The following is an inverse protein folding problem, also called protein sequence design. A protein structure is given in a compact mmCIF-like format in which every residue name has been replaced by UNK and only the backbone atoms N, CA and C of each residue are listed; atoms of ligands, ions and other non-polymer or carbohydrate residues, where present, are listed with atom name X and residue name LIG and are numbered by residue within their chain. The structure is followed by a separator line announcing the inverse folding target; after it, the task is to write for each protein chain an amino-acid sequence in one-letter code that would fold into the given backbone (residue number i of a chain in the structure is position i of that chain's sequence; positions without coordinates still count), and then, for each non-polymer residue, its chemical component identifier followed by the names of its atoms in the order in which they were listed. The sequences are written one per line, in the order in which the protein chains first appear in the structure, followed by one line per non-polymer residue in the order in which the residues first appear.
data_IF_474897868589
#
_entry.id   IF_474897868589
#
_cell.length_a   1.000
_cell.length_b   1.000
_cell.length_c   1.000
_cell.angle_alpha   90.00
_cell.angle_beta   90.00
_cell.angle_gamma   90.00
#
_symmetry.space_group_name_H-M   'P 1'
#
loop_
_entity.id
_entity.type
_entity.pdbx_description
1 polymer ?
#
# COMPACT_ATOMS: atom_id res chain seq x y z
N UNK A 1 -3.51 12.46 -10.64
CA UNK A 1 -2.89 11.23 -10.07
C UNK A 1 -3.95 10.36 -9.11
N UNK A 2 -3.25 8.92 -8.88
CA UNK A 2 -4.41 8.78 -7.87
C UNK A 2 -3.46 8.04 -6.57
N UNK A 3 -3.92 7.69 -5.65
CA UNK A 3 -3.61 7.47 -4.36
C UNK A 3 -4.47 6.72 -3.48
N UNK A 4 -3.63 5.32 -3.65
CA UNK A 4 -4.06 4.34 -2.17
C UNK A 4 -3.79 3.85 -1.08
N UNK A 5 -4.37 4.26 0.07
CA UNK A 5 -3.81 4.03 1.34
C UNK A 5 -3.82 2.29 1.58
N UNK A 6 -2.71 1.55 2.11
CA UNK A 6 -2.47 0.45 2.14
C UNK A 6 -2.39 0.20 3.12
N UNK A 7 -3.36 -0.86 4.44
CA UNK A 7 -3.58 -0.21 5.71
C UNK A 7 -3.49 -2.03 6.18
N UNK A 8 -3.60 -2.07 7.51
CA UNK A 8 -3.30 -3.47 7.97
C UNK A 8 -4.82 -4.03 8.29
N UNK A 9 -5.63 -3.09 8.06
CA UNK A 9 -7.14 -3.79 8.32
C UNK A 9 -7.61 -5.21 7.45
N UNK A 10 -8.23 -5.71 7.83
CA UNK A 10 -8.66 -7.10 7.44
C UNK A 10 -10.27 -7.10 6.44
N UNK A 11 -10.57 -7.33 5.52
CA UNK A 11 -11.69 -7.01 5.23
C UNK A 11 -12.48 -8.17 5.50
N UNK A 12 -12.00 -9.42 5.55
CA UNK A 12 -12.31 -10.91 6.12
C UNK A 12 -12.72 -10.41 7.58
N UNK A 13 -12.51 -9.89 8.05
CA UNK A 13 -12.97 -9.69 9.94
C UNK A 13 -13.39 -8.29 9.89
N UNK A 14 -14.23 -7.69 8.86
CA UNK A 14 -15.03 -6.77 9.27
C UNK A 14 -14.27 -5.59 9.31
N UNK A 15 -12.66 -5.14 8.68
CA UNK A 15 -12.11 -4.13 8.92
C UNK A 15 -10.58 -3.82 10.05
N UNK A 16 -10.86 -4.71 11.15
CA UNK A 16 -10.08 -4.81 12.02
C UNK A 16 -8.57 -4.77 11.51
N UNK A 17 -8.13 -3.67 12.70
CA UNK A 17 -6.38 -3.57 12.25
C UNK A 17 -5.76 -4.80 12.40
N UNK A 18 -5.55 -5.91 11.77
CA UNK A 18 -3.97 -6.81 11.89
C UNK A 18 -2.89 -6.43 12.23
N UNK A 19 -2.30 -7.11 13.09
CA UNK A 19 -1.08 -6.58 14.10
C UNK A 19 -0.09 -7.56 13.95
N UNK A 20 1.29 -7.32 13.82
CA UNK A 20 2.51 -8.32 14.67
C UNK A 20 3.54 -8.08 13.09
N UNK A 21 4.46 -8.84 12.47
CA UNK A 21 5.89 -8.58 12.52
C UNK A 21 5.39 -8.40 10.38
N UNK A 22 6.08 -7.73 9.80
CA UNK A 22 6.03 -7.63 8.40
C UNK A 22 6.70 -8.68 8.37
N UNK A 23 6.83 -9.67 7.44
CA UNK A 23 7.73 -10.74 7.49
C UNK A 23 8.47 -10.47 6.07
N UNK A 24 7.99 -9.85 4.51
CA UNK A 24 8.42 -9.77 3.58
C UNK A 24 7.31 -8.25 2.85
N UNK A 25 8.41 -7.32 2.67
CA UNK A 25 7.34 -6.28 1.59
C UNK A 25 8.15 -5.82 0.58
N UNK A 26 7.66 -6.35 -0.69
CA UNK A 26 8.23 -5.69 -1.84
C UNK A 26 7.81 -4.54 -2.54
N UNK A 27 8.30 -3.20 -2.71
CA UNK A 27 7.20 -2.56 -2.81
C UNK A 27 7.01 -2.31 -4.60
N UNK A 28 6.33 -1.97 -5.23
CA UNK A 28 5.75 -1.53 -6.40
C UNK A 28 7.34 -0.28 -7.20
N UNK A 29 7.54 -0.77 -8.16
CA UNK A 29 8.53 0.35 -8.64
C UNK A 29 8.58 1.14 -10.42
N UNK A 30 8.87 1.73 -10.89
CA UNK A 30 8.82 2.21 -12.27
C UNK A 30 8.29 3.64 -12.52
N UNK A 31 8.40 3.96 -13.27
CA UNK A 31 7.80 5.17 -14.18
C UNK A 31 6.50 5.88 -13.56
N UNK A 32 6.22 6.53 -13.13
CA UNK A 32 5.28 7.35 -12.35
C UNK A 32 4.47 6.32 -11.28
N UNK A 33 5.01 5.35 -10.51
CA UNK A 33 4.93 4.97 -9.81
C UNK A 33 5.62 5.16 -8.03
N UNK A 34 5.16 6.16 -7.29
CA UNK A 34 5.62 6.28 -5.55
C UNK A 34 5.44 5.02 -4.48
N UNK A 35 5.99 4.84 -4.06
CA UNK A 35 5.44 4.14 -2.50
C UNK A 35 6.06 5.41 -1.39
N UNK A 36 5.57 5.83 -0.64
CA UNK A 36 5.24 6.53 0.60
C UNK A 36 4.66 5.48 1.51
N UNK A 37 5.95 4.54 2.51
CA UNK A 37 5.72 3.95 3.16
C UNK A 37 6.67 3.78 4.66
N UNK A 38 6.07 3.79 5.54
CA UNK A 38 6.56 4.70 6.59
C UNK A 38 7.26 2.87 7.55
N UNK A 39 7.09 1.51 6.87
CA UNK A 39 7.24 0.65 7.61
C UNK A 39 8.61 -0.22 6.44
N UNK A 40 8.84 -1.52 7.11
CA UNK A 40 9.71 -1.93 6.44
C UNK A 40 9.65 -3.37 7.01
N UNK A 41 10.27 -4.69 5.85
CA UNK A 41 10.45 -5.80 6.38
C UNK A 41 11.00 -6.06 7.77
N UNK A 42 10.22 -6.90 8.66
CA UNK A 42 10.69 -6.91 10.07
C UNK A 42 10.11 -6.16 11.21
N UNK A 43 9.23 -5.29 10.42
CA UNK A 43 8.88 -3.97 11.25
C UNK A 43 7.69 -4.40 12.12
N UNK A 44 7.19 -4.12 13.41
CA UNK A 44 6.05 -4.57 13.98
C UNK A 44 4.60 -3.45 13.65
N UNK A 45 3.92 -4.19 13.56
CA UNK A 45 2.55 -3.45 13.59
C UNK A 45 1.52 -3.56 15.06
N UNK A 46 1.53 -2.12 15.17
CA UNK A 46 0.76 -2.52 16.87
C UNK A 46 -0.41 -1.91 17.02
N UNK A 47 -1.15 -2.47 17.55
CA UNK A 47 -2.65 -1.90 17.46
C UNK A 47 -3.07 -0.66 18.14
N UNK A 48 -2.05 -0.05 18.38
CA UNK A 48 -1.86 1.32 19.18
C UNK A 48 -2.23 2.60 18.20
N UNK A 49 -1.60 2.53 17.02
CA UNK A 49 -1.28 3.51 15.89
C UNK A 49 -2.50 3.39 14.90
N UNK A 50 -2.61 4.37 13.55
CA UNK A 50 -3.09 4.26 12.44
C UNK A 50 -2.71 2.89 11.75
N UNK A 51 -3.83 1.86 11.21
CA UNK A 51 -3.49 0.76 9.95
C UNK A 51 -2.33 1.23 9.10
N UNK A 52 -2.32 2.70 9.21
CA UNK A 52 -1.33 2.58 7.62
C UNK A 52 -0.17 2.29 7.44
N UNK A 53 0.14 1.35 6.28
CA UNK A 53 1.80 1.07 6.20
C UNK A 53 2.33 1.81 5.33
N UNK A 54 1.12 2.28 3.95
CA UNK A 54 1.92 3.08 3.56
C UNK A 54 0.93 3.84 2.31
N UNK A 55 1.70 4.56 1.74
CA UNK A 55 0.45 5.15 0.39
C UNK A 55 1.10 5.22 -0.83
N UNK A 56 0.40 4.04 -2.03
CA UNK A 56 0.36 4.06 -3.03
C UNK A 56 0.33 4.93 -3.98
N UNK A 57 1.29 5.48 -4.92
CA UNK A 57 0.69 6.91 -5.43
C UNK A 57 1.37 7.04 -6.82
N UNK A 58 -0.09 6.72 -8.26
CA UNK A 58 0.62 6.86 -9.51
C UNK A 58 0.07 7.90 -9.63
N UNK A 59 1.15 8.39 -10.94
CA UNK A 59 0.75 9.60 -12.16
C UNK A 59 0.72 9.24 -13.42
N UNK A 60 -0.38 9.67 -13.71
CA UNK A 60 -0.23 9.34 -15.37
C UNK A 60 -0.82 10.87 -16.50
N UNK A 61 -1.08 10.93 -17.73
CA UNK A 61 -1.64 11.57 -18.47
C UNK A 61 -2.83 11.77 -18.17
N UNK A 62 -3.49 10.84 -18.10
CA UNK A 62 -5.03 10.25 -18.33
C UNK A 62 -6.04 9.52 -16.73
N UNK A 63 -6.51 9.92 -16.34
CA UNK A 63 -6.88 8.98 -15.42
C UNK A 63 -7.32 7.33 -15.62
N UNK A 64 -7.93 7.05 -16.97
CA UNK A 64 -7.95 5.23 -17.55
C UNK A 64 -6.39 5.21 -17.00
N UNK A 65 -5.31 5.85 -18.02
CA UNK A 65 -3.81 5.61 -17.81
C UNK A 65 -3.43 5.20 -16.17
N UNK A 66 -3.62 6.15 -15.52
CA UNK A 66 -3.95 5.94 -13.48
C UNK A 66 -4.04 4.78 -13.50
N UNK A 67 -5.31 4.70 -13.37
CA UNK A 67 -5.98 3.53 -12.71
C UNK A 67 -5.74 1.99 -13.39
N UNK A 68 -5.08 2.20 -15.13
CA UNK A 68 -4.43 1.16 -15.30
C UNK A 68 -3.45 0.56 -14.40
N UNK A 69 -2.37 1.59 -14.26
CA UNK A 69 -0.79 1.50 -13.43
C UNK A 69 -0.87 1.33 -12.38
N UNK A 70 -2.40 1.57 -11.59
CA UNK A 70 -2.47 1.65 -10.12
C UNK A 70 -2.74 0.47 -10.10
N UNK A 71 -3.87 -0.58 -10.84
CA UNK A 71 -4.01 -1.71 -10.80
C UNK A 71 -2.42 -3.08 -10.65
N UNK A 72 -2.08 -2.30 -11.80
CA UNK A 72 -0.45 -3.50 -11.83
C UNK A 72 0.30 -3.22 -10.94
N UNK A 73 0.61 -1.64 -9.85
CA UNK A 73 1.21 -1.56 -8.97
C UNK A 73 0.91 -2.05 -8.25
N UNK A 74 -0.66 -2.53 -7.60
CA UNK A 74 -1.24 -3.01 -6.97
C UNK A 74 -0.95 -4.56 -6.72
N UNK A 75 -1.00 -4.92 -8.24
CA UNK A 75 -0.61 -6.11 -8.21
C UNK A 75 0.48 -7.26 -7.88
N UNK A 76 1.65 -6.08 -7.87
CA UNK A 76 2.73 -5.91 -7.59
C UNK A 76 3.45 -5.81 -6.34
N UNK A 77 2.80 -5.09 -5.57
CA UNK A 77 2.68 -5.44 -4.38
C UNK A 77 2.36 -6.76 -3.12
#
# INVERSE_FOLDING_TARGET
AIECRIVSEDPSTGFLPSTGVITRLETPTGPGVRWDGGVAEGFEVSPHYDPLLGKLIVHAPTRAAAISRMSRALDAL
#
